data_IF_509610152156
#
_entry.id   IF_509610152156
#
_cell.length_a   1.000
_cell.length_b   1.000
_cell.length_c   1.000
_cell.angle_alpha   90.00
_cell.angle_beta   90.00
_cell.angle_gamma   90.00
#
_symmetry.space_group_name_H-M   'P 1'
#
loop_
_entity.id
_entity.type
_entity.pdbx_description
1 polymer ?
#
# COMPACT_ATOMS: atom_id res chain seq x y z
N UNK A 1 -22.13 -62.33 -18.33
CA UNK A 1 -22.13 -61.69 -17.10
C UNK A 1 -20.82 -60.95 -16.70
N UNK A 2 -20.69 -60.00 -18.08
CA UNK A 2 -18.86 -59.16 -17.30
C UNK A 2 -19.36 -57.46 -17.54
N UNK A 3 -20.80 -57.24 -18.32
CA UNK A 3 -20.77 -55.66 -18.43
C UNK A 3 -21.40 -55.52 -17.40
N UNK A 4 -21.86 -55.74 -16.19
CA UNK A 4 -21.99 -54.58 -15.11
C UNK A 4 -20.92 -53.92 -14.18
N UNK A 5 -19.35 -54.94 -14.37
CA UNK A 5 -18.53 -53.99 -13.49
C UNK A 5 -17.88 -53.35 -14.37
N UNK A 6 -18.40 -53.00 -15.51
CA UNK A 6 -17.96 -51.40 -16.12
C UNK A 6 -18.79 -50.54 -15.59
N UNK A 7 -20.26 -50.64 -14.86
CA UNK A 7 -20.90 -49.37 -15.02
C UNK A 7 -20.71 -48.78 -13.46
N UNK A 8 -20.12 -50.00 -12.67
CA UNK A 8 -20.29 -49.58 -11.36
C UNK A 8 -18.34 -48.76 -11.20
N UNK A 9 -17.95 -48.89 -12.10
CA UNK A 9 -16.49 -48.29 -11.83
C UNK A 9 -16.74 -46.40 -12.69
N UNK A 10 -17.44 -46.88 -13.53
CA UNK A 10 -17.85 -45.23 -13.81
C UNK A 10 -18.70 -44.33 -13.16
N UNK A 11 -19.92 -45.04 -12.26
CA UNK A 11 -20.68 -44.39 -11.32
C UNK A 11 -19.47 -43.89 -10.03
N UNK A 12 -18.80 -44.90 -10.07
CA UNK A 12 -17.54 -44.66 -8.21
C UNK A 12 -16.63 -43.31 -9.06
N UNK A 13 -16.58 -43.12 -10.01
CA UNK A 13 -15.64 -42.18 -10.83
C UNK A 13 -16.35 -40.46 -10.47
N UNK A 14 -17.67 -40.55 -10.35
CA UNK A 14 -18.51 -38.91 -10.14
C UNK A 14 -18.40 -38.68 -8.76
N UNK A 15 -18.05 -38.92 -8.00
CA UNK A 15 -17.96 -38.83 -6.66
C UNK A 15 -16.49 -38.37 -6.17
N UNK A 16 -15.13 -38.13 -7.14
CA UNK A 16 -14.48 -37.71 -6.62
C UNK A 16 -14.44 -35.83 -6.54
N UNK A 17 -15.64 -35.45 -6.46
CA UNK A 17 -15.41 -33.66 -5.98
C UNK A 17 -14.43 -33.27 -5.31
N UNK A 18 -13.52 -32.61 -5.74
CA UNK A 18 -12.79 -31.47 -5.27
C UNK A 18 -13.14 -30.77 -4.12
N UNK A 19 -13.01 -30.97 -3.35
CA UNK A 19 -13.22 -30.01 -2.05
C UNK A 19 -12.59 -28.81 -2.27
N UNK A 20 -13.51 -27.70 -2.21
CA UNK A 20 -12.41 -26.60 -2.56
C UNK A 20 -12.19 -26.12 -1.07
N UNK A 21 -10.65 -26.39 -0.72
CA UNK A 21 -10.04 -25.74 0.49
C UNK A 21 -10.72 -24.60 0.98
N UNK A 22 -11.51 -24.25 2.08
CA UNK A 22 -11.81 -23.54 2.60
C UNK A 22 -10.72 -22.81 2.64
N UNK A 23 -10.31 -21.64 2.16
CA UNK A 23 -9.49 -20.28 2.14
C UNK A 23 -9.46 -20.01 3.43
N UNK A 24 -9.15 -20.26 4.90
CA UNK A 24 -8.92 -19.56 6.05
C UNK A 24 -8.53 -18.14 5.98
N UNK A 25 -8.91 -17.04 5.40
CA UNK A 25 -8.54 -15.75 5.15
C UNK A 25 -8.12 -15.11 7.19
N UNK A 26 -7.49 -13.93 7.17
CA UNK A 26 -6.83 -14.37 8.49
C UNK A 26 -7.09 -12.18 8.30
N UNK A 27 -7.45 -11.67 9.58
CA UNK A 27 -6.69 -10.19 9.61
C UNK A 27 -5.89 -9.96 10.95
N UNK A 28 -4.97 -10.03 10.17
CA UNK A 28 -3.82 -9.56 11.54
C UNK A 28 -2.77 -8.67 11.35
N UNK A 29 -2.33 -7.30 12.09
CA UNK A 29 -1.83 -6.54 11.97
C UNK A 29 -0.43 -6.27 13.31
N UNK A 30 0.43 -6.39 12.78
CA UNK A 30 1.40 -6.64 13.71
C UNK A 30 1.72 -5.61 14.52
N UNK A 31 1.90 -5.38 15.87
CA UNK A 31 2.32 -4.49 16.66
C UNK A 31 3.11 -3.22 15.95
N UNK A 32 2.92 -2.11 16.38
CA UNK A 32 3.91 -0.96 15.60
C UNK A 32 3.48 -0.77 13.96
N UNK A 33 2.26 -1.34 13.86
CA UNK A 33 1.61 -1.09 12.30
C UNK A 33 0.50 -0.74 12.56
N UNK A 34 -0.47 -0.68 13.34
CA UNK A 34 -1.41 -0.37 13.68
C UNK A 34 -2.29 1.12 13.89
N UNK A 35 -1.10 1.84 14.36
CA UNK A 35 -1.69 2.93 14.33
C UNK A 35 -1.43 3.85 12.94
N UNK A 36 -0.69 3.07 11.67
CA UNK A 36 -0.53 3.69 10.61
C UNK A 36 -2.28 3.23 9.76
N UNK A 37 -2.35 1.61 9.63
CA UNK A 37 -3.50 1.20 9.11
C UNK A 37 -5.08 1.70 9.72
N UNK A 38 -4.95 2.64 11.06
CA UNK A 38 -6.19 3.13 11.67
C UNK A 38 -6.23 4.39 11.24
N UNK A 39 -5.17 4.97 10.59
CA UNK A 39 -4.87 6.11 10.05
C UNK A 39 -5.37 6.01 8.63
N UNK A 40 -5.29 4.99 7.85
CA UNK A 40 -5.49 4.45 6.43
C UNK A 40 -6.79 4.42 6.56
N UNK A 41 -7.50 4.16 7.27
CA UNK A 41 -8.93 3.42 7.44
C UNK A 41 -9.51 5.35 7.96
N UNK A 42 -9.12 5.22 8.47
CA UNK A 42 -9.74 6.95 9.00
C UNK A 42 -9.87 8.13 7.77
N UNK A 43 -8.65 7.95 7.40
CA UNK A 43 -8.65 8.91 6.11
C UNK A 43 -9.72 8.52 4.81
N UNK A 44 -9.36 7.38 4.84
CA UNK A 44 -10.73 6.57 3.97
C UNK A 44 -12.09 7.15 4.14
N UNK A 45 -12.16 7.19 5.36
CA UNK A 45 -14.05 6.95 5.73
C UNK A 45 -13.93 8.62 5.70
N UNK A 46 -13.13 9.23 6.03
CA UNK A 46 -13.19 10.71 6.10
C UNK A 46 -13.26 11.37 4.18
N UNK A 47 -12.93 10.55 3.39
CA UNK A 47 -13.18 10.12 1.81
C UNK A 47 -14.30 9.94 1.37
N UNK A 48 -14.98 9.30 2.04
CA UNK A 48 -16.54 8.54 1.83
C UNK A 48 -15.73 6.99 0.61
N UNK A 49 -14.95 6.70 1.06
CA UNK A 49 -14.32 5.51 0.59
C UNK A 49 -14.55 4.15 1.76
N UNK A 50 -15.36 3.81 1.22
CA UNK A 50 -15.68 2.21 2.33
C UNK A 50 -14.53 1.09 1.85
N UNK A 51 -13.60 0.74 2.60
CA UNK A 51 -12.80 -0.17 2.03
C UNK A 51 -13.04 -1.82 3.70
N UNK A 52 -13.29 -2.51 3.03
CA UNK A 52 -13.35 -3.87 3.80
C UNK A 52 -12.04 -4.17 4.57
N UNK A 53 -12.10 -4.44 5.92
CA UNK A 53 -10.76 -4.63 6.97
C UNK A 53 -10.63 -5.97 6.67
N UNK A 54 -11.26 -7.03 5.79
CA UNK A 54 -11.11 -8.16 6.19
C UNK A 54 -9.64 -8.85 5.03
N UNK A 55 -9.11 -9.93 5.17
CA UNK A 55 -8.12 -10.51 5.12
C UNK A 55 -6.75 -9.65 4.65
N UNK A 56 -6.76 -9.02 5.49
CA UNK A 56 -5.38 -8.50 5.20
C UNK A 56 -4.49 -8.76 6.61
N UNK A 57 -3.18 -9.02 6.53
CA UNK A 57 -2.17 -9.18 7.17
C UNK A 57 -1.02 -8.11 7.49
N UNK A 58 -0.55 -7.23 8.10
CA UNK A 58 0.60 -6.62 7.95
C UNK A 58 1.66 -6.73 8.79
N UNK A 59 2.68 -7.22 8.56
CA UNK A 59 3.42 -7.63 9.27
C UNK A 59 4.95 -7.01 8.62
N UNK A 60 6.03 -7.28 9.82
CA UNK A 60 7.54 -6.82 9.55
C UNK A 60 8.50 -7.95 9.19
N UNK A 61 9.38 -8.02 8.11
CA UNK A 61 10.04 -9.11 8.15
C UNK A 61 11.45 -8.55 7.84
N UNK A 62 12.66 -9.65 7.99
CA UNK A 62 13.57 -9.27 7.27
C UNK A 62 13.94 -9.46 5.56
N UNK A 63 12.96 -10.27 5.23
CA UNK A 63 12.95 -10.66 3.61
C UNK A 63 11.94 -9.71 2.90
N UNK A 64 12.86 -9.12 2.43
CA UNK A 64 12.23 -7.92 1.31
C UNK A 64 13.47 -7.96 0.39
N UNK A 65 13.51 -7.76 -1.05
CA UNK A 65 14.38 -7.80 -1.85
C UNK A 65 15.15 -6.57 -1.25
N UNK A 66 16.58 -6.77 -1.29
CA UNK A 66 17.46 -5.19 -0.61
C UNK A 66 17.27 -4.26 -1.07
N UNK A 67 16.11 -3.76 -2.07
CA UNK A 67 15.45 -2.46 -3.07
C UNK A 67 14.44 -2.08 -2.30
N UNK A 68 13.85 -2.68 -1.88
CA UNK A 68 12.55 -1.93 -1.24
C UNK A 68 11.79 -2.16 0.01
N UNK A 69 11.45 -0.97 0.51
CA UNK A 69 11.05 -0.77 2.10
C UNK A 69 9.68 -1.20 2.58
N UNK A 70 9.17 -1.72 1.71
CA UNK A 70 7.96 -2.29 1.65
C UNK A 70 7.54 -3.66 0.08
N UNK A 71 6.63 -4.55 0.70
CA UNK A 71 6.04 -4.82 -0.73
C UNK A 71 4.23 -5.35 -0.12
N UNK A 72 3.50 -5.65 -1.34
CA UNK A 72 2.16 -5.81 -1.37
C UNK A 72 1.87 -6.76 -2.09
N UNK A 73 1.58 -8.46 -1.04
CA UNK A 73 0.99 -9.44 -1.93
C UNK A 73 -0.27 -9.35 -1.83
N UNK A 74 -1.01 -9.41 -2.98
CA UNK A 74 -2.67 -9.51 -3.01
C UNK A 74 -2.77 -10.56 -4.21
N UNK A 75 -4.12 -11.12 -3.75
CA UNK A 75 -4.66 -11.78 -5.09
C UNK A 75 -4.55 -11.21 -6.73
N UNK A 76 -4.52 -12.16 -8.08
CA UNK A 76 -4.98 -11.38 -8.89
C UNK A 76 -6.08 -10.50 -8.90
N UNK A 77 -6.33 -9.81 -9.94
CA UNK A 77 -7.49 -8.94 -9.59
C UNK A 77 -8.90 -9.59 -9.89
N UNK A 78 -10.08 -9.60 -9.44
CA UNK A 78 -11.43 -10.61 -9.03
C UNK A 78 -11.49 -11.59 -8.78
N UNK A 79 -10.20 -12.04 -7.58
CA UNK A 79 -10.21 -12.83 -6.69
C UNK A 79 -10.18 -12.54 -5.31
N UNK A 80 -10.61 -13.55 -4.64
CA UNK A 80 -10.65 -13.42 -2.98
C UNK A 80 -9.68 -14.24 -2.82
N UNK A 81 -8.69 -13.90 -1.59
CA UNK A 81 -7.88 -14.10 -1.20
C UNK A 81 -6.63 -13.38 0.15
N UNK A 82 -6.03 -13.55 0.43
CA UNK A 82 -5.05 -13.15 1.09
C UNK A 82 -4.14 -11.91 0.65
N UNK A 83 -4.32 -10.60 1.23
CA UNK A 83 -3.18 -9.69 1.22
C UNK A 83 -2.85 -9.54 2.31
N UNK A 84 -1.24 -9.44 1.97
CA UNK A 84 -0.02 -9.34 3.03
C UNK A 84 0.89 -8.02 2.64
N UNK A 85 1.23 -7.07 3.31
CA UNK A 85 2.07 -5.96 3.73
C UNK A 85 3.25 -6.33 4.37
N UNK A 86 4.14 -6.46 3.83
CA UNK A 86 5.61 -7.07 4.52
C UNK A 86 6.28 -5.57 4.59
N UNK A 87 6.51 -5.30 5.77
CA UNK A 87 7.39 -3.81 6.10
C UNK A 87 8.76 -4.31 6.06
N UNK A 88 9.94 -4.12 6.09
CA UNK A 88 11.33 -4.06 5.99
C UNK A 88 11.56 -3.66 7.51
N UNK A 89 12.08 -4.53 7.90
CA UNK A 89 12.81 -4.13 9.33
C UNK A 89 14.08 -3.42 9.45
N UNK A 90 14.98 -3.48 7.86
CA UNK A 90 15.96 -2.30 7.74
C UNK A 90 16.18 -0.94 8.34
N UNK A 91 16.99 -0.42 9.22
CA UNK A 91 16.90 0.50 10.09
C UNK A 91 16.66 1.87 8.92
N UNK A 92 17.08 1.44 7.82
CA UNK A 92 16.88 2.77 6.77
C UNK A 92 15.63 2.55 6.65
N UNK A 93 14.68 1.64 6.18
CA UNK A 93 13.46 1.44 6.10
C UNK A 93 12.68 1.69 7.17
N UNK A 94 12.65 1.67 7.98
CA UNK A 94 11.87 1.96 9.22
C UNK A 94 12.49 2.56 10.58
N UNK A 95 13.36 1.70 11.44
CA UNK A 95 13.94 2.78 12.51
C UNK A 95 14.38 4.11 12.10
N UNK A 96 14.84 4.83 11.35
CA UNK A 96 15.16 5.68 11.53
C UNK A 96 14.31 6.59 10.50
N UNK A 97 13.04 5.96 10.33
CA UNK A 97 11.96 7.20 9.68
C UNK A 97 11.42 7.50 10.07
N UNK A 98 10.52 8.86 9.76
CA UNK A 98 10.09 9.89 10.65
C UNK A 98 8.69 9.13 10.37
N UNK A 99 7.76 9.23 11.23
CA UNK A 99 6.24 9.05 11.42
C UNK A 99 5.56 9.19 10.54
N UNK A 100 6.03 10.58 9.68
CA UNK A 100 5.48 10.90 8.35
C UNK A 100 5.94 10.02 6.73
N UNK A 101 7.04 9.74 6.79
CA UNK A 101 7.34 8.64 6.17
C UNK A 101 7.07 6.99 6.36
N UNK A 102 7.06 6.73 7.72
CA UNK A 102 6.34 5.61 7.66
C UNK A 102 4.96 5.23 7.65
N UNK A 103 3.99 6.74 7.96
CA UNK A 103 2.82 6.17 7.66
C UNK A 103 2.66 6.31 6.05
N UNK A 104 3.06 7.49 5.04
CA UNK A 104 3.68 7.35 3.84
C UNK A 104 3.70 6.05 3.11
N UNK A 105 5.16 4.76 3.76
CA UNK A 105 5.05 3.84 2.98
C UNK A 105 3.97 2.75 3.03
N UNK A 106 3.53 2.60 4.40
CA UNK A 106 2.33 2.20 4.43
C UNK A 106 0.84 2.22 3.87
N UNK A 107 0.58 3.78 3.25
CA UNK A 107 -0.15 3.77 2.89
C UNK A 107 0.20 3.88 1.52
N UNK A 108 1.63 3.58 0.96
CA UNK A 108 1.64 3.41 -0.22
C UNK A 108 1.50 1.58 -0.85
N UNK A 109 1.74 0.51 0.27
CA UNK A 109 1.54 -0.49 0.50
C UNK A 109 0.26 -1.03 0.48
N UNK A 110 -0.70 -0.07 1.21
CA UNK A 110 -2.00 -0.57 1.28
C UNK A 110 -2.72 0.50 0.04
N UNK A 111 -2.12 0.88 -0.49
CA UNK A 111 -2.67 1.40 -1.96
C UNK A 111 -2.50 0.30 -3.04
N UNK A 112 -1.58 -0.30 -2.94
CA UNK A 112 -1.52 -1.29 -3.39
C UNK A 112 -2.54 -3.11 -3.22
N UNK A 113 -2.14 -3.00 -1.96
CA UNK A 113 -3.20 -4.35 -1.52
C UNK A 113 -4.88 -3.88 -1.37
N UNK A 114 -5.08 -2.88 -0.78
CA UNK A 114 -6.85 -2.31 -0.70
C UNK A 114 -7.27 -1.71 -1.75
N UNK A 115 -6.55 -0.90 -2.58
CA UNK A 115 -7.23 -0.46 -3.15
C UNK A 115 -6.86 -0.39 -4.96
N UNK A 116 -6.02 -1.52 -4.68
CA UNK A 116 -5.43 -1.73 -6.40
C UNK A 116 -4.88 -1.27 -7.27
N UNK A 117 -4.10 -0.18 -6.55
CA UNK A 117 -3.40 1.11 -7.08
C UNK A 117 -1.91 0.26 -7.78
N UNK A 118 -1.45 0.94 -8.82
CA UNK A 118 -0.37 0.59 -9.51
C UNK A 118 0.97 1.60 -9.87
N UNK A 119 2.10 1.52 -9.15
CA UNK A 119 3.11 2.32 -9.31
C UNK A 119 2.59 3.36 -10.14
N UNK A 120 2.96 4.93 -9.81
CA UNK A 120 2.98 5.92 -11.02
C UNK A 120 4.07 7.53 -10.64
N UNK A 121 4.80 7.14 -11.49
CA UNK A 121 6.25 8.20 -11.77
C UNK A 121 5.68 9.30 -12.27
N UNK A 122 4.24 9.48 -12.53
CA UNK A 122 4.34 11.36 -13.34
C UNK A 122 4.68 12.06 -12.21
N UNK A 123 5.50 13.14 -13.01
CA UNK A 123 6.03 14.44 -11.98
C UNK A 123 5.08 15.49 -12.28
N UNK A 124 5.16 16.69 -11.49
CA UNK A 124 4.79 17.78 -11.54
C UNK A 124 5.61 18.78 -11.93
N UNK A 125 5.65 19.86 -12.93
CA UNK A 125 6.93 21.29 -13.20
C UNK A 125 7.61 21.16 -12.30
N UNK A 126 6.99 21.14 -10.71
CA UNK A 126 8.64 21.41 -9.49
C UNK A 126 9.45 20.14 -9.91
N UNK A 127 9.40 19.23 -10.51
CA UNK A 127 10.00 18.19 -9.71
C UNK A 127 9.03 16.58 -8.57
N UNK A 128 8.08 17.07 -7.86
CA UNK A 128 7.64 16.65 -7.03
C UNK A 128 6.48 15.27 -7.87
N UNK A 129 7.14 14.12 -7.27
CA UNK A 129 5.62 13.12 -7.78
C UNK A 129 4.22 13.43 -7.57
N UNK A 130 3.43 13.28 -8.69
CA UNK A 130 2.14 13.42 -8.62
C UNK A 130 1.45 12.61 -7.99
N UNK A 131 1.83 11.35 -7.05
CA UNK A 131 1.03 10.35 -6.63
C UNK A 131 2.55 9.78 -5.66
N UNK A 132 1.20 8.69 -4.42
CA UNK A 132 1.80 8.78 -2.92
C UNK A 132 2.69 7.19 -3.73
N UNK A 133 1.96 6.60 -4.84
CA UNK A 133 2.65 5.23 -5.66
C UNK A 133 3.79 5.60 -6.31
N UNK A 134 4.37 7.02 -5.85
CA UNK A 134 5.81 7.17 -7.05
C UNK A 134 6.95 5.55 -6.56
N UNK A 135 7.65 5.34 -7.13
CA UNK A 135 8.63 4.58 -7.38
C UNK A 135 10.09 5.72 -6.35
N UNK A 136 9.86 6.18 -6.16
CA UNK A 136 10.81 7.80 -5.97
C UNK A 136 10.96 7.73 -4.64
N UNK A 137 12.28 7.25 -3.93
CA UNK A 137 12.25 7.14 -2.40
C UNK A 137 12.57 8.80 -1.83
N UNK A 138 11.43 9.33 -1.64
CA UNK A 138 11.96 10.88 -1.04
C UNK A 138 10.99 11.07 0.13
N UNK A 139 10.29 10.17 0.73
CA UNK A 139 9.19 10.95 1.88
C UNK A 139 8.15 11.72 0.74
N UNK A 140 7.05 11.07 0.34
CA UNK A 140 6.17 12.59 -0.33
C UNK A 140 5.94 13.60 0.74
N UNK A 141 5.73 13.48 1.66
CA UNK A 141 5.57 14.70 2.55
C UNK A 141 6.35 14.65 3.80
N UNK A 142 7.65 14.02 3.92
CA UNK A 142 8.66 14.31 5.09
C UNK A 142 8.38 15.51 5.92
N UNK A 143 8.78 15.78 7.02
CA UNK A 143 9.46 17.07 7.55
C UNK A 143 10.81 17.09 7.86
N UNK A 144 10.94 18.29 7.62
CA UNK A 144 12.34 18.85 7.99
C UNK A 144 13.07 18.42 9.22
N UNK A 145 13.98 17.21 9.30
CA UNK A 145 14.60 17.04 10.41
C UNK A 145 15.59 18.11 10.90
N UNK A 146 16.36 18.38 9.97
CA UNK A 146 17.44 19.55 10.68
C UNK A 146 17.32 20.68 9.97
N UNK A 147 17.13 21.90 10.27
CA UNK A 147 17.33 23.19 9.79
C UNK A 147 19.15 23.74 9.94
N UNK A 148 19.27 23.66 8.68
CA UNK A 148 20.67 24.84 8.09
C UNK A 148 20.08 25.84 7.25
N UNK A 149 20.09 26.67 8.02
CA UNK A 149 19.65 28.12 6.53
C UNK A 149 18.57 28.66 7.06
N UNK A 150 17.93 29.44 6.22
CA UNK A 150 17.15 30.68 6.09
C UNK A 150 15.87 30.38 6.44
N UNK A 151 14.64 31.22 6.84
CA UNK A 151 13.26 30.50 6.11
C UNK A 151 12.55 29.83 4.78
N UNK A 152 13.54 30.23 3.80
CA UNK A 152 13.11 29.65 2.13
C UNK A 152 14.05 27.83 2.49
N UNK A 153 15.12 27.93 2.93
CA UNK A 153 15.51 26.56 3.47
C UNK A 153 14.77 25.76 4.32
N UNK A 154 14.05 26.39 4.90
CA UNK A 154 13.26 25.11 5.77
C UNK A 154 12.07 24.77 5.17
N UNK A 155 11.68 25.98 4.53
CA UNK A 155 10.39 25.80 3.04
C UNK A 155 10.77 24.86 2.14
N UNK A 156 12.09 24.47 2.06
CA UNK A 156 12.53 23.42 0.83
C UNK A 156 12.17 22.40 1.36
N UNK A 157 12.97 21.76 2.24
CA UNK A 157 12.83 20.71 2.84
C UNK A 157 12.42 20.38 3.98
N UNK A 158 10.74 21.35 4.44
CA UNK A 158 9.46 20.69 4.77
C UNK A 158 8.47 20.38 4.16
N UNK A 159 8.13 18.69 3.78
CA UNK A 159 7.12 18.36 2.70
C UNK A 159 5.84 18.59 3.67
N UNK A 160 5.52 18.80 4.90
CA UNK A 160 4.28 17.87 5.52
C UNK A 160 2.85 18.47 4.86
N UNK A 161 3.33 19.95 4.01
CA UNK A 161 2.06 20.64 3.53
C UNK A 161 1.77 19.32 2.44
N UNK A 162 2.31 18.43 1.61
CA UNK A 162 1.97 17.66 0.96
C UNK A 162 1.00 16.81 1.22
N UNK A 163 0.83 16.13 2.49
CA UNK A 163 0.43 15.57 3.00
C UNK A 163 -1.05 14.84 2.42
N UNK A 164 -1.80 16.17 2.63
CA UNK A 164 -3.03 16.51 2.07
C UNK A 164 -3.54 15.78 0.82
N UNK A 165 -2.58 16.34 -0.37
CA UNK A 165 -2.87 16.07 -1.64
C UNK A 165 -2.59 14.46 -1.73
N UNK A 166 -1.41 14.26 -1.28
CA UNK A 166 -1.30 13.09 -1.53
C UNK A 166 -2.18 11.54 -1.19
N UNK A 167 -2.89 11.92 0.40
CA UNK A 167 -3.72 11.06 0.35
C UNK A 167 -5.48 11.27 -0.37
N UNK A 168 -5.64 12.74 -0.68
CA UNK A 168 -6.56 12.81 -1.71
C UNK A 168 -6.34 11.94 -2.86
N UNK A 169 -5.11 12.22 -3.41
CA UNK A 169 -4.87 11.60 -4.59
C UNK A 169 -4.74 10.01 -4.44
N UNK A 170 -4.47 9.31 -3.31
CA UNK A 170 -4.53 7.79 -3.14
C UNK A 170 -5.75 7.13 -3.26
N UNK A 171 -6.61 7.56 -2.49
CA UNK A 171 -7.91 7.36 -2.61
C UNK A 171 -8.89 8.16 -4.03
N UNK A 172 -8.52 9.60 -4.79
CA UNK A 172 -8.95 9.61 -5.97
C UNK A 172 -8.15 9.52 -7.13
N UNK A 173 -7.84 8.28 -7.93
CA UNK A 173 -7.12 8.26 -9.03
C UNK A 173 -6.92 9.57 -9.73
N UNK A 174 -8.23 10.30 -10.36
CA UNK A 174 -8.42 10.84 -11.13
C UNK A 174 -8.02 12.60 -10.77
N UNK A 175 -7.81 12.79 -9.92
CA UNK A 175 -7.36 14.41 -9.30
C UNK A 175 -6.99 14.73 -9.91
N UNK A 176 -7.33 16.33 -10.26
CA UNK A 176 -6.76 16.96 -11.73
C UNK A 176 -6.15 18.35 -10.83
N UNK A 177 -6.33 18.53 -9.31
CA UNK A 177 -5.86 19.35 -8.81
C UNK A 177 -4.53 19.40 -8.89
N UNK A 178 -3.44 20.57 -9.31
CA UNK A 178 -2.42 21.15 -8.93
C UNK A 178 -1.94 21.84 -8.13
N UNK A 179 -1.57 21.38 -6.75
CA UNK A 179 -0.84 22.36 -5.72
C UNK A 179 -0.35 23.48 -5.68
N UNK A 180 0.02 24.75 -4.81
CA UNK A 180 0.97 25.31 -5.34
C UNK A 180 2.33 25.15 -5.05
N UNK A 181 2.58 24.13 -4.42
CA UNK A 181 3.66 23.50 -4.28
C UNK A 181 4.56 22.58 -5.26
N UNK A 182 3.45 22.58 -6.48
CA UNK A 182 3.94 21.83 -7.63
C UNK A 182 3.82 22.35 -8.76
N UNK A 183 3.71 23.88 -8.48
CA UNK A 183 4.18 24.51 -9.56
C UNK A 183 6.01 25.07 -9.69
N UNK A 184 6.56 25.21 -10.87
CA UNK A 184 7.80 25.69 -11.24
C UNK A 184 7.97 26.40 -10.25
N UNK A 185 8.72 26.72 -9.33
CA UNK A 185 9.51 27.61 -8.49
C UNK A 185 9.81 29.13 -9.20
N UNK A 186 9.35 30.24 -8.77
CA UNK A 186 10.82 30.90 -9.45
C UNK A 186 11.98 31.05 -9.04
N UNK A 187 13.13 31.25 -9.90
CA UNK A 187 14.18 30.92 -10.17
C UNK A 187 15.06 32.26 -9.60
#
# INVERSE_FOLDING_TARGET
MKSYNFLLIFLLALFMGCEKESLLLEYRIEEGLEVYVDRFFLEAEKRGVFIEKENLILEFTEVINDDFCGQCERPKRNRAGQRIVSISTDPICWFRESDQNKEALVFHELGHCLLGRDHKDDLFPSGAPRSIMTTILEGPYQPCIYVFGGEEDVKKCNLTVRREYYIDELFDENLSTVPEWALPGEN
#
